data_IF_331234089493
#
_entry.id   IF_331234089493
#
_cell.length_a   1.000
_cell.length_b   1.000
_cell.length_c   1.000
_cell.angle_alpha   90.00
_cell.angle_beta   90.00
_cell.angle_gamma   90.00
#
_symmetry.space_group_name_H-M   'P 1'
#
loop_
_entity.id
_entity.type
_entity.pdbx_description
1 polymer ?
#
# COMPACT_ATOMS: atom_id res chain seq x y z
N UNK A 1 -7.13 12.04 10.97
CA UNK A 1 -7.97 10.70 10.59
C UNK A 1 -7.34 9.97 9.66
N UNK A 2 -8.21 8.20 9.88
CA UNK A 2 -7.69 7.32 9.67
C UNK A 2 -8.63 6.66 8.70
N UNK A 3 -8.86 7.14 7.22
CA UNK A 3 -9.81 6.25 6.46
C UNK A 3 -9.56 4.67 5.98
N UNK A 4 -10.41 4.11 6.11
CA UNK A 4 -10.46 2.66 6.31
C UNK A 4 -11.70 1.39 5.35
N UNK A 5 -11.90 0.96 4.72
CA UNK A 5 -12.97 -0.15 4.73
C UNK A 5 -12.52 -1.61 4.69
N UNK A 6 -14.07 -1.89 5.16
CA UNK A 6 -13.88 -3.85 5.07
C UNK A 6 -14.49 -4.15 3.79
N UNK A 7 -13.18 -4.95 3.50
CA UNK A 7 -13.54 -6.10 2.32
C UNK A 7 -14.26 -6.82 2.39
N UNK A 8 -14.66 -7.77 3.49
CA UNK A 8 -15.34 -8.62 4.20
C UNK A 8 -16.40 -8.43 4.53
N UNK A 9 -17.98 -8.68 4.03
CA UNK A 9 -19.33 -8.78 4.40
C UNK A 9 -19.43 -9.10 6.01
N UNK A 10 -18.99 -10.53 7.02
CA UNK A 10 -18.83 -10.60 7.66
C UNK A 10 -18.00 -10.12 9.29
N UNK A 11 -17.01 -8.99 8.85
CA UNK A 11 -16.49 -8.23 9.71
C UNK A 11 -16.89 -6.69 10.06
N UNK A 12 -18.08 -6.77 9.01
CA UNK A 12 -18.77 -4.97 8.99
C UNK A 12 -19.29 -4.79 10.44
N UNK A 13 -18.83 -3.66 10.64
CA UNK A 13 -19.32 -2.77 11.79
C UNK A 13 -20.91 -2.74 11.81
N UNK A 14 -22.02 -3.19 12.14
CA UNK A 14 -23.43 -2.33 12.29
C UNK A 14 -23.99 -1.99 10.60
N UNK A 15 -23.02 -3.25 9.64
CA UNK A 15 -23.36 -3.05 8.58
C UNK A 15 -22.41 -1.84 7.57
N UNK A 16 -21.61 -1.37 8.56
CA UNK A 16 -20.83 -0.18 8.32
C UNK A 16 -19.78 -0.97 7.11
N UNK A 17 -19.39 -0.66 6.00
CA UNK A 17 -17.81 -0.78 5.12
C UNK A 17 -16.67 0.49 5.03
N UNK A 18 -17.21 2.00 5.02
CA UNK A 18 -15.71 2.60 5.01
C UNK A 18 -16.11 3.19 5.74
N UNK A 19 -14.97 3.39 6.79
CA UNK A 19 -14.99 3.96 8.10
C UNK A 19 -13.74 5.10 8.10
N UNK A 20 -14.36 6.67 8.75
CA UNK A 20 -12.91 7.43 9.08
C UNK A 20 -13.27 7.86 9.98
N UNK A 21 -12.08 7.03 10.90
CA UNK A 21 -11.98 7.58 12.47
C UNK A 21 -11.09 8.63 12.68
N UNK A 22 -11.06 8.76 14.08
CA UNK A 22 -9.73 9.19 14.69
C UNK A 22 -8.25 8.43 14.44
N UNK A 23 -7.46 9.18 14.75
CA UNK A 23 -5.95 8.26 15.26
C UNK A 23 -6.19 7.06 16.71
N UNK A 24 -6.79 8.18 17.35
CA UNK A 24 -7.43 7.35 18.94
C UNK A 24 -8.09 5.92 18.76
N UNK A 25 -9.20 6.25 17.37
CA UNK A 25 -10.39 5.13 17.56
C UNK A 25 -9.60 4.03 17.04
N UNK A 26 -8.90 4.36 15.62
CA UNK A 26 -8.10 3.82 14.51
C UNK A 26 -7.10 2.84 16.07
N UNK A 27 -6.29 3.22 16.77
CA UNK A 27 -5.32 2.37 16.80
C UNK A 27 -6.10 1.42 18.35
N UNK A 28 -7.27 1.72 18.87
CA UNK A 28 -7.86 0.91 19.15
C UNK A 28 -9.01 -0.04 18.60
N UNK A 29 -9.44 0.04 17.46
CA UNK A 29 -9.76 -0.50 16.54
C UNK A 29 -9.63 -2.02 16.34
N UNK A 30 -10.49 -3.08 17.39
CA UNK A 30 -10.18 -4.43 17.08
C UNK A 30 -11.17 -5.07 16.07
N UNK A 31 -10.62 -5.71 15.13
CA UNK A 31 -11.23 -6.34 13.95
C UNK A 31 -10.68 -7.31 13.19
N UNK A 32 -11.70 -8.29 13.15
CA UNK A 32 -11.27 -9.82 12.78
C UNK A 32 -10.51 -10.22 11.71
N UNK A 33 -10.09 -9.00 10.94
CA UNK A 33 -9.86 -9.26 9.62
C UNK A 33 -8.17 -10.08 10.03
N UNK A 34 -7.59 -10.95 9.19
CA UNK A 34 -6.16 -11.83 8.31
C UNK A 34 -5.49 -10.55 7.95
N UNK A 35 -5.63 -9.89 6.92
CA UNK A 35 -4.96 -9.35 5.90
C UNK A 35 -5.44 -7.52 6.07
N UNK A 36 -4.36 -6.78 5.65
CA UNK A 36 -4.44 -5.67 6.19
C UNK A 36 -3.63 -5.12 4.63
N UNK A 37 -5.06 -4.29 3.59
CA UNK A 37 -3.86 -3.92 2.63
C UNK A 37 -3.47 -2.03 3.03
N UNK A 38 -2.67 -1.55 2.59
CA UNK A 38 -2.37 -0.37 2.66
C UNK A 38 -2.46 0.35 1.41
N UNK A 39 -3.07 1.24 0.96
CA UNK A 39 -3.09 2.16 -0.46
C UNK A 39 -2.66 3.45 -0.46
N UNK A 40 -1.82 3.67 -1.34
CA UNK A 40 -1.08 4.93 -1.57
C UNK A 40 -2.76 6.28 -2.38
N UNK A 41 -3.84 5.59 -2.88
CA UNK A 41 -4.81 6.25 -3.71
C UNK A 41 -5.46 6.08 -3.39
N UNK A 42 -6.92 7.12 -3.04
CA UNK A 42 -7.96 7.56 -2.80
C UNK A 42 -9.09 6.52 -3.48
N UNK A 43 -8.91 6.48 -5.18
CA UNK A 43 -9.75 5.69 -6.25
C UNK A 43 -9.34 4.26 -6.21
N UNK A 44 -8.42 4.25 -5.82
CA UNK A 44 -7.78 2.23 -5.72
C UNK A 44 -8.50 1.89 -4.56
N UNK A 45 -8.29 2.63 -3.21
CA UNK A 45 -9.28 1.91 -2.10
C UNK A 45 -10.46 2.32 -2.33
N UNK A 46 -11.14 3.22 -2.87
CA UNK A 46 -12.50 2.95 -2.97
C UNK A 46 -13.27 1.96 -4.27
N UNK A 47 -11.91 2.00 -5.22
CA UNK A 47 -12.24 0.29 -6.17
C UNK A 47 -11.69 -0.77 -5.69
N UNK A 48 -11.17 -0.86 -4.57
CA UNK A 48 -10.48 -2.33 -4.07
C UNK A 48 -11.46 -3.35 -4.19
N UNK A 49 -11.16 -4.57 -4.71
CA UNK A 49 -11.91 -5.72 -4.78
C UNK A 49 -12.62 -6.04 -3.04
N UNK A 50 -13.59 -6.90 -3.04
CA UNK A 50 -13.80 -7.43 -1.66
C UNK A 50 -13.11 -8.72 -1.77
N UNK A 51 -12.95 -8.95 -0.58
CA UNK A 51 -11.72 -10.01 -0.29
C UNK A 51 -11.55 -10.39 1.41
N UNK A 52 -11.65 -11.79 1.41
CA UNK A 52 -12.08 -12.32 3.02
C UNK A 52 -11.22 -12.16 3.71
N UNK A 53 -11.44 -11.97 4.79
CA UNK A 53 -11.15 -11.95 6.28
C UNK A 53 -10.06 -10.14 6.10
N UNK A 54 -10.17 -9.39 5.17
CA UNK A 54 -9.23 -8.17 5.11
C UNK A 54 -10.18 -7.14 5.29
N UNK A 55 -9.48 -5.68 5.01
CA UNK A 55 -9.34 -4.49 5.50
C UNK A 55 -8.71 -3.76 4.47
N UNK A 56 -8.72 -2.77 4.12
CA UNK A 56 -7.93 -1.75 3.42
C UNK A 56 -8.02 -0.32 4.08
N UNK A 57 -6.49 0.06 4.29
CA UNK A 57 -6.38 1.53 4.72
C UNK A 57 -5.89 2.13 3.43
N UNK A 58 -6.60 3.92 3.69
CA UNK A 58 -6.02 4.83 2.64
C UNK A 58 -5.41 5.92 3.54
N UNK A 59 -4.28 6.82 3.02
CA UNK A 59 -4.56 8.42 3.69
C UNK A 59 -3.38 8.78 4.30
N UNK A 60 -2.65 8.00 3.99
CA UNK A 60 -1.03 7.88 4.88
C UNK A 60 0.12 8.39 4.71
N UNK A 61 0.09 7.95 3.42
CA UNK A 61 1.56 8.99 1.94
C UNK A 61 2.93 8.64 3.02
N UNK A 62 3.52 9.66 3.64
CA UNK A 62 5.23 9.53 4.21
C UNK A 62 4.78 9.46 5.64
N UNK A 63 3.16 9.82 6.41
CA UNK A 63 2.37 9.69 7.75
C UNK A 63 2.52 7.94 8.03
N UNK A 64 2.69 7.00 7.34
CA UNK A 64 2.81 5.45 7.57
C UNK A 64 3.11 5.15 8.99
N UNK A 65 3.66 6.18 9.63
CA UNK A 65 4.06 6.06 10.96
C UNK A 65 3.17 6.01 12.40
N UNK A 66 2.21 6.80 11.59
CA UNK A 66 0.73 7.09 12.36
C UNK A 66 -0.07 5.31 12.41
N UNK A 67 0.52 4.60 11.87
CA UNK A 67 -0.03 3.00 12.50
C UNK A 67 0.66 2.57 12.92
N UNK A 68 1.89 2.74 13.70
CA UNK A 68 2.24 1.83 14.49
C UNK A 68 1.96 1.48 15.91
N UNK A 69 1.44 0.61 16.68
CA UNK A 69 0.86 0.01 17.68
C UNK A 69 -0.83 -0.17 17.32
N UNK A 70 -1.43 0.50 16.23
CA UNK A 70 -2.66 -0.08 15.77
C UNK A 70 -3.08 -1.78 16.01
N UNK A 71 -3.93 -2.06 16.70
CA UNK A 71 -4.23 -3.49 17.27
C UNK A 71 -4.58 -4.17 16.11
N UNK A 72 -5.87 -3.40 14.74
CA UNK A 72 -5.70 -4.50 13.59
C UNK A 72 -4.70 -4.90 12.80
N UNK A 73 -3.49 -4.32 13.21
CA UNK A 73 -2.37 -4.92 12.52
C UNK A 73 -1.41 -5.85 12.91
N UNK A 74 -1.66 -5.52 14.37
CA UNK A 74 -0.65 -6.64 14.94
C UNK A 74 -1.18 -8.08 14.58
N UNK A 75 0.18 -8.64 14.35
CA UNK A 75 -0.12 -10.40 13.85
C UNK A 75 -1.29 -10.31 12.84
N UNK A 76 -0.84 -9.51 11.75
CA UNK A 76 -1.50 -9.89 10.74
C UNK A 76 -0.63 -9.88 9.17
N UNK A 77 -1.19 -10.57 8.34
CA UNK A 77 -0.83 -10.25 7.00
C UNK A 77 -1.05 -8.83 6.27
N UNK A 78 0.29 -7.61 6.03
CA UNK A 78 0.51 -6.47 5.84
C UNK A 78 1.21 -6.59 4.18
N UNK A 79 -0.09 -5.99 3.47
CA UNK A 79 0.32 -5.57 1.97
C UNK A 79 0.88 -3.84 2.03
N UNK A 80 1.42 -3.36 1.15
CA UNK A 80 1.76 -2.23 1.03
C UNK A 80 1.47 -1.90 -0.66
N UNK A 81 0.82 -0.79 -1.38
CA UNK A 81 0.49 -0.83 -2.78
C UNK A 81 0.50 0.71 -2.63
N UNK A 82 2.16 1.06 -3.32
CA UNK A 82 2.00 2.88 -3.55
C UNK A 82 2.02 3.33 -5.02
N UNK A 83 2.72 4.36 -5.51
CA UNK A 83 2.94 4.64 -7.07
C UNK A 83 4.10 3.51 -7.35
N UNK A 84 4.36 2.81 -8.16
CA UNK A 84 6.04 2.49 -8.70
C UNK A 84 6.75 3.77 -9.23
N UNK A 85 7.22 4.60 -7.72
CA UNK A 85 8.35 5.73 -7.90
C UNK A 85 9.12 5.87 -6.77
N UNK A 86 10.35 6.25 -7.05
CA UNK A 86 10.75 6.61 -5.76
C UNK A 86 10.48 6.71 -4.59
N UNK A 87 9.08 7.87 -4.22
CA UNK A 87 8.15 8.00 -3.24
C UNK A 87 7.64 7.21 -2.53
N UNK A 88 6.93 5.95 -3.54
CA UNK A 88 6.41 5.03 -3.07
C UNK A 88 7.14 3.79 -2.60
N UNK A 89 8.11 3.53 -3.16
CA UNK A 89 9.26 2.53 -2.07
C UNK A 89 9.89 3.35 -1.01
N UNK A 90 10.06 4.74 -0.38
CA UNK A 90 10.72 5.27 0.29
C UNK A 90 9.39 4.75 1.05
N UNK A 91 8.17 5.05 0.82
CA UNK A 91 7.06 4.90 2.14
C UNK A 91 6.80 3.41 2.53
N UNK A 92 6.62 2.59 1.67
CA UNK A 92 7.65 0.96 1.60
C UNK A 92 8.58 0.61 3.00
N UNK A 93 9.90 1.34 2.34
CA UNK A 93 10.67 1.52 3.56
C UNK A 93 10.75 1.61 4.46
N UNK A 94 10.18 3.17 4.52
CA UNK A 94 9.23 3.58 6.26
C UNK A 94 8.62 2.71 7.21
N UNK A 95 7.52 2.23 6.23
CA UNK A 95 6.84 1.59 6.78
C UNK A 95 7.32 -0.47 7.30
N UNK A 96 8.16 -0.67 6.53
CA UNK A 96 9.18 -1.75 7.13
C UNK A 96 9.76 -2.01 7.98
N UNK A 97 10.43 -0.50 8.66
CA UNK A 97 11.19 -0.20 9.63
C UNK A 97 10.36 -0.16 10.98
N UNK A 98 8.93 -0.34 11.10
CA UNK A 98 8.10 -0.81 11.88
C UNK A 98 7.42 -2.26 11.77
N UNK A 99 7.12 -2.69 10.53
CA UNK A 99 6.54 -3.76 10.37
C UNK A 99 6.95 -4.22 9.37
N UNK A 100 8.42 -5.27 9.37
CA UNK A 100 9.74 -5.36 8.72
C UNK A 100 8.46 -6.87 7.80
N UNK A 101 7.37 -7.43 7.93
CA UNK A 101 6.66 -8.35 7.25
C UNK A 101 5.84 -8.25 6.24
N UNK A 102 6.05 -6.39 6.19
CA UNK A 102 5.21 -5.76 4.74
C UNK A 102 5.87 -6.28 3.37
N UNK A 103 5.10 -6.84 3.06
CA UNK A 103 4.78 -7.54 0.99
C UNK A 103 4.23 -5.74 0.68
N UNK A 104 5.26 -6.09 -0.23
CA UNK A 104 4.96 -4.84 -1.62
C UNK A 104 3.95 -5.69 -2.77
N UNK A 105 2.93 -4.91 -2.47
CA UNK A 105 1.83 -5.48 -4.01
C UNK A 105 1.96 -4.83 -5.08
N UNK A 106 2.10 -5.50 -6.41
CA UNK A 106 2.58 -5.06 -7.67
C UNK A 106 3.37 -3.37 -7.42
N UNK A 107 4.31 -3.86 -6.79
CA UNK A 107 5.60 -2.64 -6.56
C UNK A 107 7.05 -3.67 -7.13
N UNK A 108 6.60 -4.33 -8.18
CA UNK A 108 8.00 -5.18 -8.99
C UNK A 108 7.87 -4.54 -10.19
N UNK A 109 9.15 -4.79 -10.38
CA UNK A 109 9.81 -4.75 -12.10
C UNK A 109 8.71 -5.43 -12.98
N UNK A 110 8.24 -6.72 -12.64
CA UNK A 110 6.92 -7.31 -13.90
C UNK A 110 5.88 -6.67 -13.86
N UNK A 111 5.66 -5.75 -12.82
CA UNK A 111 4.42 -4.74 -13.07
C UNK A 111 4.95 -3.79 -13.98
N UNK A 112 6.15 -3.10 -13.43
CA UNK A 112 6.71 -1.52 -14.19
C UNK A 112 6.32 -1.96 -15.60
N UNK A 113 7.21 -3.41 -16.27
CA UNK A 113 7.29 -3.49 -17.30
C UNK A 113 6.36 -4.12 -18.39
N UNK A 114 4.91 -4.47 -17.11
CA UNK A 114 3.43 -5.10 -18.25
C UNK A 114 3.33 -3.64 -18.36
N UNK A 115 3.09 -2.35 -17.73
CA UNK A 115 2.55 -1.41 -17.81
C UNK A 115 3.51 -0.03 -18.10
N UNK A 116 4.52 -0.37 -19.13
CA UNK A 116 5.51 0.29 -19.73
C UNK A 116 5.04 1.95 -20.25
N UNK A 117 3.85 1.45 -21.02
CA UNK A 117 3.37 1.85 -22.08
C UNK A 117 2.52 3.03 -20.93
N UNK A 118 2.35 3.01 -19.93
CA UNK A 118 1.51 3.86 -18.86
C UNK A 118 2.71 5.04 -18.08
N UNK A 119 3.90 4.16 -17.78
CA UNK A 119 5.03 5.20 -17.67
C UNK A 119 5.00 6.19 -17.93
N UNK A 120 5.12 7.06 -16.97
CA UNK A 120 5.76 8.44 -17.47
C UNK A 120 7.08 9.41 -16.91
N UNK A 121 7.31 10.26 -16.90
CA UNK A 121 8.84 11.04 -16.84
C UNK A 121 8.27 11.74 -15.50
N UNK A 122 8.51 11.28 -14.38
CA UNK A 122 8.28 12.38 -13.27
C UNK A 122 9.60 12.90 -12.75
N UNK A 123 10.25 13.83 -12.65
CA UNK A 123 11.15 14.32 -12.34
C UNK A 123 11.43 14.40 -10.54
N UNK A 124 12.22 13.34 -9.73
CA UNK A 124 11.92 13.98 -8.70
C UNK A 124 12.82 14.64 -7.65
N UNK A 125 12.40 15.48 -6.70
CA UNK A 125 12.84 16.22 -5.92
C UNK A 125 13.96 15.95 -4.92
N UNK A 126 13.35 14.51 -4.77
CA UNK A 126 14.02 13.64 -3.82
C UNK A 126 15.49 13.25 -3.93
N UNK A 127 16.47 13.48 -3.42
CA UNK A 127 17.92 13.19 -3.41
C UNK A 127 17.72 11.32 -3.39
N UNK A 128 18.74 10.77 -4.00
CA UNK A 128 18.30 9.29 -4.30
C UNK A 128 19.25 9.04 -2.76
N UNK A 129 19.01 8.30 -1.65
CA UNK A 129 19.02 7.67 -0.81
C UNK A 129 18.78 5.78 -0.80
N UNK A 130 19.68 5.69 0.02
CA UNK A 130 19.96 4.02 0.77
C UNK A 130 18.70 4.18 1.23
N UNK A 131 18.11 2.88 0.70
CA UNK A 131 16.68 2.39 1.57
C UNK A 131 16.98 1.46 2.35
N UNK A 132 17.22 1.23 3.86
CA UNK A 132 17.51 -0.02 4.95
C UNK A 132 16.61 -1.00 4.72
N UNK A 133 15.21 -1.08 4.34
CA UNK A 133 14.47 -2.05 4.32
C UNK A 133 13.88 -2.30 3.26
N UNK A 134 14.15 -2.13 2.52
CA UNK A 134 13.77 -2.62 0.96
C UNK A 134 14.14 -4.34 0.76
N UNK A 135 14.06 -4.79 0.18
CA UNK A 135 14.72 -6.17 -0.52
C UNK A 135 15.49 -5.64 -1.66
N UNK A 136 16.48 -7.00 -2.32
CA UNK A 136 18.07 -6.27 -3.28
C UNK A 136 16.60 -5.71 -4.40
N UNK A 137 15.96 -6.79 -5.19
CA UNK A 137 15.03 -6.36 -6.36
C UNK A 137 14.31 -4.82 -6.34
N UNK A 138 14.33 -4.75 -4.87
CA UNK A 138 13.37 -3.30 -4.75
C UNK A 138 14.29 -1.96 -4.74
N UNK A 139 15.24 -2.70 -4.20
CA UNK A 139 16.54 -1.55 -4.64
C UNK A 139 16.98 -1.02 -5.93
N UNK A 140 17.01 -2.13 -6.86
CA UNK A 140 17.45 -2.20 -8.17
C UNK A 140 16.58 -1.64 -8.61
N UNK A 141 14.66 -1.74 -8.63
CA UNK A 141 13.87 -0.95 -9.08
C UNK A 141 13.98 0.33 -8.84
N UNK A 142 14.09 0.83 -7.39
CA UNK A 142 14.22 2.08 -6.95
C UNK A 142 15.16 2.95 -7.39
N UNK A 143 16.28 2.23 -7.69
CA UNK A 143 17.42 2.87 -7.97
C UNK A 143 17.12 3.55 -9.96
N UNK A 144 16.26 2.32 -10.89
CA UNK A 144 15.85 2.44 -12.39
C UNK A 144 14.97 3.27 -12.02
N UNK A 145 13.88 3.82 -11.20
CA UNK A 145 13.17 4.23 -11.01
C UNK A 145 13.56 6.53 -10.63
N UNK A 146 14.33 5.94 -9.99
CA UNK A 146 15.03 7.17 -10.04
C UNK A 146 16.05 7.89 -10.64
N UNK A 147 16.59 7.23 -10.98
CA UNK A 147 17.32 7.90 -12.38
C UNK A 147 16.98 8.14 -13.52
N UNK A 148 15.73 7.08 -14.23
CA UNK A 148 15.19 7.58 -15.42
C UNK A 148 14.07 8.56 -14.74
N UNK A 149 13.93 9.15 -13.58
CA UNK A 149 12.83 9.80 -13.21
C UNK A 149 11.21 9.28 -13.64
N UNK A 150 11.26 7.64 -13.14
CA UNK A 150 10.14 7.11 -14.04
C UNK A 150 8.73 7.14 -12.96
N UNK A 151 7.81 7.04 -13.57
CA UNK A 151 6.25 6.81 -12.34
C UNK A 151 5.30 6.07 -12.98
N UNK A 152 4.73 5.07 -12.54
CA UNK A 152 3.72 4.47 -12.68
C UNK A 152 2.71 4.76 -11.91
N UNK A 153 1.87 5.24 -11.77
CA UNK A 153 0.88 5.82 -10.52
C UNK A 153 0.15 4.95 -10.58
N UNK A 154 -0.27 4.48 -9.76
CA UNK A 154 -1.11 3.57 -8.52
C UNK A 154 -2.61 2.83 -9.73
N UNK A 155 -3.23 4.39 -9.82
CA UNK A 155 -4.62 4.03 -10.64
C UNK A 155 -4.60 3.47 -11.82
N UNK A 156 -3.10 3.91 -12.38
CA UNK A 156 -3.50 3.31 -14.29
C UNK A 156 -2.79 1.51 -14.26
N UNK A 157 -2.81 0.94 -13.43
CA UNK A 157 -2.90 -0.47 -13.27
C UNK A 157 -4.53 -1.08 -12.92
N UNK A 158 -4.55 -1.77 -13.76
CA UNK A 158 -5.91 -2.36 -13.86
C UNK A 158 -6.64 -3.01 -12.95
N UNK A 159 -7.65 -2.95 -12.57
CA UNK A 159 -8.21 -3.67 -11.68
C UNK A 159 -8.33 -5.06 -11.85
N UNK A 160 -8.22 -5.34 -13.17
CA UNK A 160 -8.19 -7.08 -13.26
C UNK A 160 -6.96 -7.50 -12.78
N UNK A 161 -6.15 -7.04 -13.01
CA UNK A 161 -4.50 -7.08 -13.00
C UNK A 161 -4.38 -7.58 -11.37
N UNK A 162 -5.03 -6.63 -10.58
CA UNK A 162 -5.14 -6.29 -8.98
C UNK A 162 -5.69 -7.78 -8.80
N UNK A 163 -7.17 -7.72 -9.25
CA UNK A 163 -7.90 -9.26 -8.78
C UNK A 163 -7.18 -10.18 -9.01
N UNK A 164 -6.05 -10.32 -10.45
CA UNK A 164 -5.57 -11.61 -10.36
C UNK A 164 -4.25 -11.94 -9.31
N UNK A 165 -3.69 -10.66 -9.09
CA UNK A 165 -2.38 -10.72 -8.12
C UNK A 165 -3.25 -10.45 -6.17
N UNK A 166 -4.44 -10.73 -6.13
CA UNK A 166 -4.75 -11.21 -5.35
C UNK A 166 -5.53 -12.47 -4.96
N UNK A 167 -5.76 -13.35 -5.81
CA UNK A 167 -5.98 -14.69 -6.06
C UNK A 167 -5.28 -15.90 -5.89
N UNK A 168 -4.45 -15.65 -4.16
CA UNK A 168 -3.78 -16.52 -3.71
C UNK A 168 -4.19 -17.69 -2.83
#
# INVERSE_FOLDING_TARGET
>A
MIRLRILDASLTIHSLTDLTLTLSEFKQLKIAAKRVFIVGNKVTMLAFPDHPEAIVIFGLGYAVNLLVDAQCLQGRELYYWGDLDPDGLTILSRLRQYYPQVKSLLMDRKTLEHFKHLVVHAPTQSIEKELQYLTEEECLLYQKLHHGSLRLEQERISFNYLQKSLAI
#
